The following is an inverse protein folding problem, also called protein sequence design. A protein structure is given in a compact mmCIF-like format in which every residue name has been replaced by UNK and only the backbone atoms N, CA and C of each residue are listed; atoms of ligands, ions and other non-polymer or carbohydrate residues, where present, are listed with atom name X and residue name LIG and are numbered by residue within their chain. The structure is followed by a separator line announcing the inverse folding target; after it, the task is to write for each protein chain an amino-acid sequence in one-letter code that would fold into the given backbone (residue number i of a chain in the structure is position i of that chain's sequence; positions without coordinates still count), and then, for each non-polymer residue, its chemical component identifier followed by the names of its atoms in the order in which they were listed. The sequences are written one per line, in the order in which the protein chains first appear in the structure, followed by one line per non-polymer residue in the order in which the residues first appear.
data_IF_610951430559
#
_entry.id   IF_610951430559
#
_cell.length_a   1.000
_cell.length_b   1.000
_cell.length_c   1.000
_cell.angle_alpha   90.00
_cell.angle_beta   90.00
_cell.angle_gamma   90.00
#
_symmetry.space_group_name_H-M   'P 1'
#
loop_
_entity.id
_entity.type
_entity.pdbx_description
1 polymer ?
#
# COMPACT_ATOMS: atom_id res chain seq x y z
N UNK A 1 13.14 17.70 -37.56
CA UNK A 1 13.53 16.33 -37.34
C UNK A 1 13.56 16.78 -35.99
N UNK A 2 12.80 16.91 -34.77
CA UNK A 2 12.68 16.81 -33.32
C UNK A 2 13.52 15.76 -32.92
N UNK A 3 14.80 16.17 -32.50
CA UNK A 3 15.39 14.76 -31.62
C UNK A 3 14.40 14.31 -30.37
N UNK A 4 13.76 13.19 -30.61
CA UNK A 4 13.24 12.97 -28.80
C UNK A 4 14.72 12.67 -28.11
N UNK A 5 13.95 13.21 -26.79
CA UNK A 5 15.05 13.34 -26.04
C UNK A 5 15.96 12.12 -25.53
N UNK A 6 17.28 11.42 -25.19
CA UNK A 6 17.30 10.10 -24.94
C UNK A 6 17.16 9.17 -23.51
N UNK A 7 16.36 8.46 -23.91
CA UNK A 7 16.16 7.59 -22.77
C UNK A 7 16.83 7.47 -21.34
N UNK A 8 16.21 7.71 -20.05
CA UNK A 8 17.26 7.93 -18.99
C UNK A 8 16.53 6.16 -18.41
N UNK A 9 18.14 5.56 -18.35
CA UNK A 9 17.91 4.60 -17.02
C UNK A 9 17.19 4.65 -16.19
N UNK A 10 16.92 3.45 -15.59
CA UNK A 10 16.72 3.47 -13.90
C UNK A 10 16.85 2.10 -13.46
N UNK A 11 17.71 1.59 -12.57
CA UNK A 11 17.70 -0.15 -12.28
C UNK A 11 17.71 -1.34 -13.41
N UNK A 12 17.96 -1.22 -14.06
CA UNK A 12 18.65 -2.40 -14.92
C UNK A 12 17.23 -3.57 -15.04
N UNK A 13 16.49 -2.89 -15.39
CA UNK A 13 14.94 -4.11 -16.18
C UNK A 13 15.18 -3.81 -17.50
N UNK A 14 14.45 -4.62 -18.91
CA UNK A 14 15.00 -4.42 -19.58
C UNK A 14 13.04 -3.77 -20.19
N UNK A 15 13.55 -2.99 -20.70
CA UNK A 15 12.25 -1.85 -21.27
C UNK A 15 11.38 -2.91 -22.08
N UNK A 16 10.74 -3.97 -21.64
CA UNK A 16 9.30 -3.89 -22.92
C UNK A 16 8.22 -3.91 -21.89
N UNK A 17 7.46 -2.84 -22.59
CA UNK A 17 6.08 -2.04 -22.27
C UNK A 17 6.07 -1.62 -20.56
N UNK A 18 7.27 -0.92 -19.90
CA UNK A 18 6.27 -0.39 -18.67
C UNK A 18 5.73 1.02 -19.76
N UNK A 19 4.29 0.82 -18.52
CA UNK A 19 3.22 1.53 -18.46
C UNK A 19 3.34 3.17 -18.26
N UNK A 20 2.87 3.57 -18.61
CA UNK A 20 2.94 5.87 -18.33
C UNK A 20 2.57 5.25 -17.12
N UNK A 21 1.26 4.68 -16.82
CA UNK A 21 0.79 5.51 -15.37
C UNK A 21 2.08 4.72 -14.36
N UNK A 22 2.38 3.83 -14.84
CA UNK A 22 3.25 3.37 -13.35
C UNK A 22 4.46 4.37 -13.59
N UNK A 23 5.03 4.49 -14.51
CA UNK A 23 6.01 5.23 -14.25
C UNK A 23 6.03 7.26 -13.96
N UNK A 24 4.59 7.04 -14.11
CA UNK A 24 4.30 8.39 -13.33
C UNK A 24 3.99 8.03 -11.81
N UNK A 25 3.56 7.02 -11.15
CA UNK A 25 3.66 6.69 -10.30
C UNK A 25 4.69 6.28 -9.39
N UNK A 26 5.32 5.72 -9.98
CA UNK A 26 7.13 5.51 -9.50
C UNK A 26 8.04 6.86 -9.15
N UNK A 27 7.30 8.19 -9.97
CA UNK A 27 8.04 9.35 -10.42
C UNK A 27 7.75 10.13 -8.67
N UNK A 28 5.93 10.12 -8.68
CA UNK A 28 5.58 10.73 -7.25
C UNK A 28 5.74 10.01 -6.03
N UNK A 29 5.76 8.79 -5.77
CA UNK A 29 6.48 8.49 -4.39
C UNK A 29 7.58 8.24 -4.20
N UNK A 30 8.08 9.34 -2.93
CA UNK A 30 9.55 9.39 -2.51
C UNK A 30 10.12 8.24 -2.00
N UNK A 31 9.12 7.36 -1.60
CA UNK A 31 10.35 6.26 -0.80
C UNK A 31 10.13 4.46 -1.80
N UNK A 32 11.10 4.07 -1.85
CA UNK A 32 11.01 2.78 -2.79
C UNK A 32 10.23 1.61 -1.94
N UNK A 33 10.03 1.90 -0.29
CA UNK A 33 9.52 0.54 0.70
C UNK A 33 8.10 1.09 0.25
N UNK A 34 7.49 2.53 0.56
CA UNK A 34 6.18 2.88 0.17
C UNK A 34 5.94 2.59 -1.20
N UNK A 35 6.45 2.83 -2.40
CA UNK A 35 5.95 2.53 -3.52
C UNK A 35 5.76 1.25 -3.71
N UNK A 36 6.76 -0.18 -2.88
CA UNK A 36 6.54 -1.63 -3.62
C UNK A 36 4.81 -2.00 -2.35
N UNK A 37 5.11 -1.01 -1.20
CA UNK A 37 3.40 -1.63 -0.52
C UNK A 37 2.54 -1.10 -1.27
N UNK A 38 2.53 -0.04 -2.27
CA UNK A 38 1.54 0.14 -2.60
C UNK A 38 1.12 -0.46 -3.86
N UNK A 39 2.15 -0.67 -4.16
CA UNK A 39 1.87 -1.84 -5.42
C UNK A 39 1.62 -2.99 -5.35
N UNK A 40 1.96 -3.66 -4.27
CA UNK A 40 1.66 -5.12 -3.91
C UNK A 40 -0.28 -4.42 -3.38
N UNK A 41 -0.56 -3.63 -2.80
CA UNK A 41 -2.20 -2.79 -2.39
C UNK A 41 -2.73 -2.83 -4.04
N UNK A 42 -2.49 -2.47 -4.93
CA UNK A 42 -2.48 -2.23 -6.51
C UNK A 42 -2.95 -3.48 -7.22
N UNK A 43 -2.12 -4.50 -7.14
CA UNK A 43 -2.00 -6.03 -7.74
C UNK A 43 -3.56 -6.27 -7.22
N UNK A 44 -4.00 -6.45 -5.51
CA UNK A 44 -4.71 -7.10 -5.13
C UNK A 44 -6.02 -6.26 -5.60
N UNK A 45 -5.97 -5.39 -6.09
CA UNK A 45 -7.19 -4.29 -6.71
C UNK A 45 -7.51 -5.27 -7.84
N UNK A 46 -6.57 -5.04 -8.69
CA UNK A 46 -6.44 -5.38 -9.97
C UNK A 46 -7.15 -6.58 -10.24
N UNK A 47 -6.65 -7.86 -8.84
CA UNK A 47 -6.98 -8.62 -9.33
C UNK A 47 -8.47 -9.52 -8.96
N UNK A 48 -8.78 -7.87 -7.70
CA UNK A 48 -10.42 -8.62 -7.78
C UNK A 48 -11.52 -7.81 -8.56
N UNK A 49 -10.44 -6.90 -9.95
CA UNK A 49 -11.73 -6.40 -10.59
C UNK A 49 -11.28 -7.16 -11.81
N UNK A 50 -10.58 -7.68 -11.87
CA UNK A 50 -10.41 -8.98 -13.24
C UNK A 50 -9.58 -7.72 -14.20
N UNK A 51 -8.96 -6.44 -13.79
CA UNK A 51 -7.74 -5.87 -15.31
C UNK A 51 -6.45 -6.36 -14.93
N UNK A 52 -5.47 -6.40 -16.22
CA UNK A 52 -4.16 -6.81 -16.37
C UNK A 52 -3.13 -5.80 -16.06
N UNK A 53 -3.77 -4.80 -16.66
CA UNK A 53 -3.27 -3.50 -17.36
C UNK A 53 -3.41 -2.56 -16.04
N UNK A 54 -2.49 -1.75 -15.69
CA UNK A 54 -2.48 -0.35 -15.21
C UNK A 54 -2.75 0.91 -15.56
N UNK A 55 -2.54 1.03 -16.69
CA UNK A 55 -3.21 2.21 -17.98
C UNK A 55 -4.61 2.05 -18.29
N UNK A 56 -4.89 0.46 -18.72
CA UNK A 56 -6.44 0.47 -18.47
C UNK A 56 -7.38 0.61 -17.33
N UNK A 57 -6.48 0.37 -16.42
CA UNK A 57 -7.09 0.44 -14.70
C UNK A 57 -7.73 2.22 -14.54
N UNK A 58 -6.35 2.84 -15.31
CA UNK A 58 -6.53 4.51 -14.99
C UNK A 58 -7.96 4.82 -15.92
N UNK A 59 -8.03 3.98 -16.75
CA UNK A 59 -9.48 4.33 -17.82
C UNK A 59 -10.80 3.66 -17.59
N UNK A 60 -10.51 3.05 -16.69
CA UNK A 60 -11.77 1.86 -16.67
C UNK A 60 -12.70 2.69 -15.76
N UNK A 61 -13.69 2.66 -16.37
CA UNK A 61 -15.32 3.30 -16.25
C UNK A 61 -16.08 2.13 -14.63
N UNK A 62 -16.40 3.41 -14.37
CA UNK A 62 -17.16 2.64 -13.03
C UNK A 62 -16.36 2.26 -11.72
N UNK A 63 -14.95 2.95 -12.11
CA UNK A 63 -14.24 2.52 -10.46
C UNK A 63 -14.80 2.76 -9.38
N UNK A 64 -15.91 4.05 -9.23
CA UNK A 64 -15.70 4.40 -8.07
C UNK A 64 -16.95 2.94 -7.57
N UNK A 65 -17.68 2.20 -8.35
CA UNK A 65 -18.32 1.21 -8.00
C UNK A 65 -17.70 0.24 -7.31
N UNK A 66 -16.22 -0.03 -8.22
CA UNK A 66 -15.58 -1.31 -8.22
C UNK A 66 -14.76 -1.13 -6.84
N UNK A 67 -14.09 -0.10 -6.62
CA UNK A 67 -13.57 0.35 -5.24
C UNK A 67 -14.34 0.16 -3.87
N UNK A 68 -15.63 0.42 -4.23
CA UNK A 68 -16.59 0.29 -3.33
C UNK A 68 -16.73 -1.23 -2.90
N UNK A 69 -17.01 -2.09 -3.90
CA UNK A 69 -17.70 -3.29 -3.66
C UNK A 69 -15.87 -4.20 -2.82
N UNK A 70 -14.82 -3.30 -3.16
CA UNK A 70 -13.40 -3.81 -3.04
C UNK A 70 -13.65 -3.93 -1.94
N UNK A 71 -13.70 -2.62 -0.85
CA UNK A 71 -13.44 -2.37 0.18
C UNK A 71 -14.56 -2.73 1.27
N UNK A 72 -15.61 -2.93 0.60
CA UNK A 72 -16.95 -4.27 1.35
C UNK A 72 -16.54 -5.17 1.33
N UNK A 73 -15.84 -6.45 0.51
CA UNK A 73 -15.25 -7.15 0.31
C UNK A 73 -13.70 -7.65 1.66
N UNK A 74 -12.88 -6.88 1.19
CA UNK A 74 -11.52 -6.87 2.11
C UNK A 74 -12.12 -6.34 3.88
N UNK A 75 -13.19 -5.87 3.93
CA UNK A 75 -13.92 -5.67 5.27
C UNK A 75 -13.99 -6.86 5.94
N UNK A 76 -14.27 -8.04 5.51
CA UNK A 76 -14.29 -9.15 6.00
C UNK A 76 -13.20 -10.00 6.26
N UNK A 77 -12.05 -9.88 5.68
CA UNK A 77 -10.91 -10.64 5.66
C UNK A 77 -9.81 -9.79 6.36
N UNK A 78 -9.84 -8.62 6.30
CA UNK A 78 -8.57 -7.94 7.27
C UNK A 78 -9.27 -7.02 8.60
N UNK A 79 -8.51 -7.18 9.06
CA UNK A 79 -8.36 -5.85 10.45
C UNK A 79 -9.06 -4.70 10.05
N UNK A 80 -10.21 -3.76 10.73
CA UNK A 80 -10.75 -2.54 11.01
C UNK A 80 -9.59 -1.74 10.38
N UNK A 81 -8.58 -1.81 11.00
CA UNK A 81 -7.03 -0.94 11.25
C UNK A 81 -6.26 -1.23 9.83
N UNK A 82 -6.36 -2.15 9.31
CA UNK A 82 -5.58 -2.53 7.98
C UNK A 82 -6.22 -2.25 6.60
N UNK A 83 -7.42 -1.93 6.88
CA UNK A 83 -8.49 -1.73 5.49
C UNK A 83 -7.84 -0.05 4.89
N UNK A 84 -7.85 1.07 5.43
CA UNK A 84 -7.34 2.22 4.97
C UNK A 84 -5.97 2.11 4.11
N UNK A 85 -5.22 1.17 4.92
CA UNK A 85 -3.49 0.92 3.78
C UNK A 85 -3.82 0.25 3.14
N UNK A 86 -5.07 -0.68 2.57
CA UNK A 86 -4.96 -1.08 0.95
C UNK A 86 -5.39 0.05 0.43
N UNK A 87 -6.65 0.50 0.85
CA UNK A 87 -7.31 1.58 -0.22
C UNK A 87 -6.29 3.01 -0.38
N UNK A 88 -5.24 3.19 0.30
CA UNK A 88 -4.46 4.45 0.03
C UNK A 88 -3.24 3.79 -0.89
N UNK A 89 -3.21 2.99 -0.83
CA UNK A 89 -2.17 2.13 -2.30
C UNK A 89 -3.17 2.40 -3.16
N UNK A 90 -4.20 2.30 -3.73
CA UNK A 90 -4.73 2.48 -4.73
C UNK A 90 -4.94 3.58 -5.22
N UNK A 91 -5.73 4.85 -4.14
CA UNK A 91 -5.78 6.36 -4.31
C UNK A 91 -4.97 6.62 -4.61
N UNK A 92 -3.80 6.67 -4.45
CA UNK A 92 -2.49 7.60 -4.33
C UNK A 92 -2.19 6.48 -6.02
N UNK A 93 -2.25 5.57 -6.46
CA UNK A 93 -2.18 5.41 -8.01
C UNK A 93 -3.13 6.42 -8.96
N UNK A 94 -4.92 6.10 -8.08
CA UNK A 94 -5.72 6.89 -9.03
C UNK A 94 -5.36 8.33 -9.29
N UNK A 95 -5.10 9.28 -7.92
CA UNK A 95 -4.77 10.17 -7.52
C UNK A 95 -3.70 10.84 -8.93
N UNK A 96 -2.60 9.99 -9.29
CA UNK A 96 -1.21 10.70 -9.28
C UNK A 96 -2.10 10.13 -11.35
N UNK A 97 -2.87 9.55 -11.58
CA UNK A 97 -3.33 9.38 -13.00
C UNK A 97 -4.28 10.48 -13.27
N UNK A 98 -4.83 11.20 -12.58
CA UNK A 98 -5.68 12.13 -12.72
C UNK A 98 -7.04 11.63 -12.94
N UNK A 99 -7.60 10.79 -11.78
CA UNK A 99 -8.32 9.94 -11.99
C UNK A 99 -9.53 10.55 -11.06
N UNK A 100 -10.43 11.27 -10.93
CA UNK A 100 -11.51 11.95 -10.18
C UNK A 100 -12.71 11.12 -9.65
N UNK A 101 -12.59 10.95 -8.20
CA UNK A 101 -13.47 9.71 -7.70
C UNK A 101 -13.58 10.35 -6.22
N UNK A 102 -15.01 10.25 -5.64
CA UNK A 102 -15.60 10.82 -4.61
C UNK A 102 -14.89 9.91 -3.20
N UNK A 103 -13.86 10.17 -3.25
CA UNK A 103 -12.95 9.79 -1.91
C UNK A 103 -13.84 9.92 -0.51
N UNK A 104 -14.69 10.99 -0.38
CA UNK A 104 -15.13 11.10 1.11
C UNK A 104 -16.03 9.83 1.20
N UNK A 105 -16.57 9.95 0.18
CA UNK A 105 -18.07 8.25 0.09
C UNK A 105 -17.14 7.49 0.85
N UNK A 106 -16.42 6.93 -0.24
CA UNK A 106 -15.41 5.95 -0.12
C UNK A 106 -14.86 5.47 1.12
N UNK A 107 -14.32 6.38 2.10
CA UNK A 107 -13.70 6.47 3.24
C UNK A 107 -14.97 6.25 4.46
N UNK A 108 -16.25 6.69 4.23
CA UNK A 108 -17.54 6.53 5.17
C UNK A 108 -17.65 4.85 5.28
N UNK A 109 -17.43 3.92 4.34
CA UNK A 109 -17.15 2.88 4.12
C UNK A 109 -16.54 2.03 5.04
N UNK A 110 -15.66 2.49 5.40
CA UNK A 110 -14.40 2.06 6.24
C UNK A 110 -15.08 1.66 7.93
N UNK A 111 -14.62 0.96 8.79
CA UNK A 111 -14.92 0.43 9.63
C UNK A 111 -14.53 1.60 11.08
N UNK A 112 -14.98 1.38 11.96
CA UNK A 112 -14.43 1.96 13.04
C UNK A 112 -13.56 1.77 13.59
N UNK A 113 -12.35 2.14 13.71
CA UNK A 113 -10.89 1.93 14.17
C UNK A 113 -10.39 1.21 15.55
N UNK A 114 -10.48 0.48 15.61
CA UNK A 114 -10.17 -0.74 17.02
C UNK A 114 -8.83 0.02 17.89
N UNK A 115 -8.50 -0.04 18.83
CA UNK A 115 -7.52 0.65 20.05
C UNK A 115 -6.64 -0.94 19.88
N UNK A 116 -5.31 -0.07 18.83
CA UNK A 116 -4.21 -1.81 19.09
C UNK A 116 -3.38 -1.66 20.33
N UNK A 117 -3.42 -0.33 21.05
CA UNK A 117 -2.47 0.09 22.52
C UNK A 117 -3.12 -0.29 23.38
N UNK A 118 -2.14 -0.68 24.36
CA UNK A 118 -2.71 -0.34 25.76
C UNK A 118 -3.38 -1.89 26.50
N UNK A 119 -2.69 -3.14 26.03
CA UNK A 119 -2.43 -4.28 26.50
C UNK A 119 -2.04 -4.22 28.13
N UNK A 120 -1.75 -4.98 28.88
CA UNK A 120 -0.99 -5.28 30.03
C UNK A 120 0.62 -4.93 29.52
N UNK A 121 0.70 -4.21 30.95
CA UNK A 121 2.35 -3.92 30.93
C UNK A 121 3.23 -4.99 31.36
N UNK A 122 4.24 -5.37 30.99
CA UNK A 122 5.23 -5.95 31.09
C UNK A 122 5.51 -6.79 32.56
N UNK A 123 5.27 -7.90 33.64
CA UNK A 123 5.66 -7.93 34.86
C UNK A 123 6.93 -8.07 34.91
N UNK A 124 7.60 -8.00 36.18
CA UNK A 124 8.95 -7.93 36.19
C UNK A 124 9.80 -9.38 35.83
N UNK A 125 8.67 -10.58 36.32
CA UNK A 125 9.17 -11.71 36.15
C UNK A 125 9.23 -11.82 35.18
N UNK A 126 8.38 -11.06 33.58
CA UNK A 126 7.83 -11.68 32.14
C UNK A 126 9.08 -10.59 31.86
N UNK A 127 9.59 -9.83 32.55
CA UNK A 127 11.17 -8.61 32.03
C UNK A 127 12.41 -9.66 32.34
N UNK A 128 12.29 -10.18 33.21
CA UNK A 128 13.18 -11.06 33.55
C UNK A 128 13.58 -12.42 32.63
N UNK A 129 12.47 -13.28 32.54
CA UNK A 129 12.26 -14.65 31.33
C UNK A 129 13.03 -13.55 29.70
N UNK A 130 12.66 -12.48 29.40
CA UNK A 130 13.26 -11.80 28.15
C UNK A 130 14.66 -11.49 28.49
N UNK A 131 15.27 -11.28 29.70
CA UNK A 131 16.80 -10.70 29.96
C UNK A 131 17.32 -11.85 30.04
N UNK A 132 16.62 -13.31 30.45
CA UNK A 132 17.12 -14.50 30.31
C UNK A 132 17.76 -15.26 28.87
N UNK A 133 16.70 -15.06 28.01
CA UNK A 133 16.81 -15.31 26.81
C UNK A 133 17.92 -14.74 25.73
N UNK A 134 17.78 -13.08 26.25
CA UNK A 134 19.01 -12.70 25.59
C UNK A 134 20.69 -12.64 26.09
N UNK A 135 21.12 -13.59 25.48
CA UNK A 135 22.29 -14.20 25.32
C UNK A 135 23.28 -13.10 25.23
N UNK A 136 23.38 -12.02 24.22
CA UNK A 136 24.44 -11.23 24.12
C UNK A 136 24.00 -9.56 25.18
N UNK A 137 25.47 -9.55 26.03
CA UNK A 137 25.49 -7.99 26.21
C UNK A 137 25.00 -6.86 25.90
N UNK A 138 24.86 -6.71 24.05
CA UNK A 138 23.66 -5.82 23.23
C UNK A 138 23.19 -6.08 23.50
N UNK A 139 22.07 -7.40 23.14
CA UNK A 139 20.46 -7.59 23.54
C UNK A 139 20.12 -7.47 24.67
N UNK A 140 20.71 -7.62 25.77
CA UNK A 140 20.25 -7.34 26.90
C UNK A 140 20.21 -5.67 27.31
N UNK A 141 21.07 -4.67 26.59
CA UNK A 141 21.09 -3.32 27.10
C UNK A 141 20.06 -2.85 25.74
N UNK A 142 19.85 -3.36 24.94
CA UNK A 142 18.44 -3.07 24.29
C UNK A 142 17.07 -3.11 24.84
N UNK A 143 16.97 -4.13 26.10
CA UNK A 143 15.70 -4.30 26.67
C UNK A 143 15.52 -3.70 28.01
N UNK A 144 16.79 -2.95 28.35
CA UNK A 144 16.96 -2.37 30.14
C UNK A 144 17.12 -0.99 29.61
#
# INVERSE_FOLDING_TARGET
MRKEPPLKYSNGVKLETVERSILLFENSVKSKHSFSTYMDKLDRFMKFVGIESYDELSRADNLQEKLEDWIMSIKNQVSPNSIPYYFYGVKSFLEVNDVLLNWKKIIRLFPSKVKKTGRRAYTTKEVQKILAVAKDIRSRALVL
#
